data_IF_470865285042
#
_entry.id   IF_470865285042
#
_cell.length_a   1.000
_cell.length_b   1.000
_cell.length_c   1.000
_cell.angle_alpha   90.00
_cell.angle_beta   90.00
_cell.angle_gamma   90.00
#
_symmetry.space_group_name_H-M   'P 1'
#
loop_
_entity.id
_entity.type
_entity.pdbx_description
1 polymer ?
#
# COMPACT_ATOMS: atom_id res chain seq x y z
N UNK A 1 79.09 8.07 -7.35
CA UNK A 1 78.95 8.79 -6.17
C UNK A 1 77.61 7.97 -5.71
N UNK A 2 77.16 7.79 -4.87
CA UNK A 2 75.74 7.19 -4.66
C UNK A 2 74.96 8.53 -3.64
N UNK A 3 74.14 9.38 -4.38
CA UNK A 3 73.59 10.27 -3.95
C UNK A 3 72.55 9.67 -2.74
N UNK A 4 72.44 9.80 -1.41
CA UNK A 4 71.74 9.68 -0.34
C UNK A 4 70.87 10.28 -0.38
N UNK A 5 69.28 9.56 -0.17
CA UNK A 5 68.34 10.66 0.18
C UNK A 5 67.78 11.30 0.90
N UNK A 6 67.61 12.70 1.24
CA UNK A 6 67.62 13.80 2.38
C UNK A 6 66.37 13.15 3.33
N UNK A 7 66.46 13.46 4.81
CA UNK A 7 65.22 13.27 5.53
C UNK A 7 63.81 14.41 5.09
N UNK A 8 63.98 15.38 4.45
CA UNK A 8 62.87 16.00 3.80
C UNK A 8 62.26 15.29 2.93
N UNK A 9 63.28 14.66 2.12
CA UNK A 9 62.37 13.46 0.45
C UNK A 9 61.37 12.87 1.22
N UNK A 10 61.83 12.04 2.25
CA UNK A 10 61.06 10.80 2.76
C UNK A 10 59.53 11.40 3.17
N UNK A 11 60.11 12.73 4.00
CA UNK A 11 58.86 12.88 4.67
C UNK A 11 58.13 13.44 4.06
N UNK A 12 58.15 14.22 2.83
CA UNK A 12 57.42 14.65 1.53
C UNK A 12 56.79 13.33 0.81
N UNK A 13 57.61 12.39 0.56
CA UNK A 13 57.03 11.26 -0.27
C UNK A 13 56.14 10.63 0.59
N UNK A 14 56.24 10.17 1.70
CA UNK A 14 55.52 9.70 3.34
C UNK A 14 54.11 10.84 2.67
N UNK A 15 54.26 12.02 3.03
CA UNK A 15 53.17 12.67 3.20
C UNK A 15 52.70 12.93 1.73
N UNK A 16 52.83 12.81 0.59
CA UNK A 16 51.98 12.24 -0.54
C UNK A 16 51.49 11.34 -0.45
N UNK A 17 52.41 9.94 -0.36
CA UNK A 17 51.44 8.86 0.23
C UNK A 17 50.27 8.42 0.91
N UNK A 18 50.53 9.35 2.35
CA UNK A 18 49.23 9.31 2.99
C UNK A 18 48.16 10.32 2.82
N UNK A 19 48.53 11.40 1.59
CA UNK A 19 47.48 11.94 1.08
C UNK A 19 46.59 11.47 -0.06
N UNK A 20 47.52 10.06 -0.94
CA UNK A 20 46.86 9.30 -1.79
C UNK A 20 46.05 8.32 -0.93
N UNK A 21 46.49 7.66 0.00
CA UNK A 21 45.56 6.58 0.79
C UNK A 21 44.26 7.46 1.12
N UNK A 22 44.57 8.65 1.92
CA UNK A 22 43.36 9.13 2.31
C UNK A 22 42.40 9.43 0.95
N UNK A 23 42.89 10.00 -0.17
CA UNK A 23 41.55 10.42 -1.25
C UNK A 23 41.11 8.99 -1.81
N UNK A 24 41.87 7.59 -2.04
CA UNK A 24 41.78 6.74 -2.47
C UNK A 24 40.33 5.72 -1.45
N UNK A 25 40.51 6.04 -0.25
CA UNK A 25 39.42 5.80 1.00
C UNK A 25 38.57 6.43 0.62
N UNK A 26 37.99 7.42 0.66
CA UNK A 26 37.37 8.65 0.40
C UNK A 26 36.35 7.92 -0.82
N UNK A 27 37.52 7.51 -1.91
CA UNK A 27 36.55 7.25 -2.69
C UNK A 27 35.80 6.17 -2.87
N UNK A 28 36.60 4.75 -2.36
CA UNK A 28 36.00 3.72 -1.96
C UNK A 28 34.64 3.96 -0.91
N UNK A 29 34.56 4.76 -0.05
CA UNK A 29 33.59 4.58 0.79
C UNK A 29 32.23 5.72 0.21
N UNK A 30 32.44 6.53 -0.61
CA UNK A 30 31.20 7.37 -1.16
C UNK A 30 31.07 6.26 -2.25
N UNK A 31 31.49 5.20 -2.83
CA UNK A 31 31.00 4.09 -3.71
C UNK A 31 30.49 3.21 -3.01
N UNK A 32 30.79 2.99 -1.96
CA UNK A 32 29.94 1.69 -1.46
C UNK A 32 28.76 2.33 -0.63
N UNK A 33 28.28 3.81 -0.01
CA UNK A 33 27.78 4.78 0.51
C UNK A 33 26.77 4.56 -0.88
N UNK A 34 26.77 4.73 -1.93
CA UNK A 34 25.89 5.31 -3.18
C UNK A 34 25.60 3.58 -3.69
N UNK A 35 26.03 2.51 -3.57
CA UNK A 35 25.76 1.21 -3.41
C UNK A 35 24.42 0.89 -2.12
N UNK A 36 24.85 1.30 -0.94
CA UNK A 36 23.59 1.01 0.33
C UNK A 36 22.47 1.96 -0.37
N UNK A 37 22.41 2.81 -0.98
CA UNK A 37 21.55 3.34 -0.72
C UNK A 37 20.42 3.25 -2.53
N UNK A 38 21.60 2.88 -3.24
CA UNK A 38 20.47 2.27 -4.29
C UNK A 38 20.09 0.97 -4.42
N UNK A 39 20.80 0.18 -3.11
CA UNK A 39 20.32 -1.28 -2.76
C UNK A 39 18.66 -0.99 -2.06
N UNK A 40 18.77 0.26 -1.27
CA UNK A 40 17.48 0.06 -0.16
C UNK A 40 16.28 1.09 -1.49
N UNK A 41 16.78 1.54 -2.16
CA UNK A 41 15.98 2.25 -3.34
C UNK A 41 15.08 0.84 -3.77
N UNK A 42 16.38 0.17 -4.38
CA UNK A 42 15.74 -1.61 -5.27
C UNK A 42 14.57 -2.14 -4.34
N UNK A 43 15.07 -2.38 -3.32
CA UNK A 43 14.23 -3.01 -1.88
C UNK A 43 13.04 -2.59 -1.74
N UNK A 44 13.25 -0.95 -1.65
CA UNK A 44 11.87 -0.36 -1.00
C UNK A 44 10.31 -0.44 -2.11
N UNK A 45 10.99 -0.63 -3.56
CA UNK A 45 10.52 -0.26 -4.96
C UNK A 45 9.75 -2.16 -4.75
N UNK A 46 10.75 -2.87 -4.70
CA UNK A 46 10.21 -4.35 -5.17
C UNK A 46 9.05 -4.30 -3.95
N UNK A 47 9.23 -4.09 -2.24
CA UNK A 47 8.43 -4.05 -1.51
C UNK A 47 7.34 -3.69 -2.08
N UNK A 48 6.99 -2.34 -2.47
CA UNK A 48 6.02 -1.67 -2.65
C UNK A 48 4.94 -2.48 -3.98
N UNK A 49 5.92 -2.80 -4.86
CA UNK A 49 5.35 -3.85 -5.87
C UNK A 49 4.83 -4.89 -5.43
N UNK A 50 5.08 -5.64 -4.47
CA UNK A 50 4.65 -7.00 -3.60
C UNK A 50 3.33 -6.47 -3.31
N UNK A 51 3.59 -5.56 -2.62
CA UNK A 51 1.86 -5.30 -1.83
C UNK A 51 0.90 -4.67 -2.44
N UNK A 52 1.28 -3.57 -3.33
CA UNK A 52 0.48 -3.60 -4.63
C UNK A 52 -0.16 -4.90 -5.21
N UNK A 53 0.50 -5.89 -5.16
CA UNK A 53 0.09 -6.71 -6.10
C UNK A 53 -0.74 -7.54 -4.80
N UNK A 54 -0.42 -7.74 -3.53
CA UNK A 54 -1.33 -8.23 -3.05
C UNK A 54 -2.93 -7.39 -2.92
N UNK A 55 -2.99 -6.16 -3.25
CA UNK A 55 -4.02 -4.94 -3.11
C UNK A 55 -4.95 -5.83 -4.22
N UNK A 56 -4.08 -5.64 -5.48
CA UNK A 56 -4.80 -6.46 -7.28
C UNK A 56 -5.25 -7.99 -6.71
N UNK A 57 -4.67 -8.57 -5.91
CA UNK A 57 -4.97 -10.10 -5.66
C UNK A 57 -6.25 -9.97 -4.95
N UNK A 58 -6.40 -9.35 -3.74
CA UNK A 58 -7.32 -9.20 -3.07
C UNK A 58 -8.85 -8.81 -3.35
N UNK A 59 -8.57 -7.99 -3.87
CA UNK A 59 -9.92 -6.83 -5.32
C UNK A 59 -10.22 -7.99 -6.11
N UNK A 60 -8.78 -8.90 -7.32
CA UNK A 60 -9.61 -9.70 -8.23
C UNK A 60 -10.53 -11.18 -7.49
N UNK A 61 -10.39 -11.07 -6.67
CA UNK A 61 -10.88 -12.17 -5.66
C UNK A 61 -12.38 -11.74 -4.67
N UNK A 62 -12.45 -10.74 -4.81
CA UNK A 62 -13.79 -9.73 -4.40
C UNK A 62 -15.19 -10.66 -4.89
N UNK A 63 -15.67 -11.16 -3.32
CA UNK A 63 -17.18 -11.70 -3.67
C UNK A 63 -18.64 -10.94 -3.03
N UNK A 64 -19.34 -11.02 -4.31
CA UNK A 64 -20.53 -10.43 -3.35
C UNK A 64 -21.43 -11.47 -2.88
N UNK A 65 -21.87 -11.05 -1.97
CA UNK A 65 -23.10 -11.61 -0.96
C UNK A 65 -23.54 -11.17 -0.82
N UNK A 66 -25.18 -11.51 -0.18
CA UNK A 66 -26.35 -11.01 0.49
C UNK A 66 -25.64 -10.87 1.95
N UNK A 67 -24.91 -11.45 2.21
CA UNK A 67 -24.60 -11.70 3.57
C UNK A 67 -23.89 -10.41 4.56
N UNK A 68 -22.83 -9.52 3.58
CA UNK A 68 -22.23 -8.60 3.85
C UNK A 68 -21.65 -7.48 2.46
N UNK A 69 -21.75 -6.51 2.94
CA UNK A 69 -21.24 -5.56 2.17
C UNK A 69 -20.14 -6.28 1.17
N UNK A 70 -20.29 -6.60 -0.16
CA UNK A 70 -19.19 -6.96 -0.70
C UNK A 70 -17.60 -6.30 -0.91
N UNK A 71 -18.30 -4.51 -1.14
CA UNK A 71 -16.81 -3.81 -0.87
C UNK A 71 -17.58 -2.39 -0.14
N UNK A 72 -16.82 -2.03 0.56
CA UNK A 72 -17.19 -0.77 1.46
C UNK A 72 -15.89 0.26 1.91
N UNK A 73 -15.73 1.40 1.60
CA UNK A 73 -14.84 2.37 2.25
C UNK A 73 -15.41 3.37 2.81
N UNK A 74 -14.80 3.41 4.65
CA UNK A 74 -15.47 4.92 5.26
C UNK A 74 -14.71 5.78 5.70
N UNK A 75 -13.39 6.12 4.60
CA UNK A 75 -12.73 6.52 4.60
C UNK A 75 -11.27 6.56 5.29
N UNK A 76 -11.45 5.56 6.49
CA UNK A 76 -10.04 5.44 6.53
C UNK A 76 -9.60 3.93 6.69
N UNK A 77 -10.76 2.78 6.20
CA UNK A 77 -10.53 1.68 5.89
C UNK A 77 -11.57 0.86 4.76
N UNK A 78 -10.90 0.27 3.99
CA UNK A 78 -11.00 -0.48 2.50
C UNK A 78 -11.70 -2.06 3.08
N UNK A 79 -12.89 -2.15 3.05
CA UNK A 79 -13.38 -3.70 3.76
C UNK A 79 -14.03 -4.27 2.23
N UNK A 80 -13.40 -5.45 2.55
CA UNK A 80 -13.85 -6.55 1.20
C UNK A 80 -14.38 -8.15 1.88
N UNK A 81 -15.67 -8.46 0.84
CA UNK A 81 -15.47 -10.06 1.04
C UNK A 81 -14.48 -10.53 0.13
N UNK A 82 -13.99 -11.24 0.23
CA UNK A 82 -12.91 -11.91 -1.00
C UNK A 82 -13.41 -13.74 -0.71
N UNK A 83 -13.34 -14.71 -1.63
CA UNK A 83 -13.32 -15.57 -1.97
C UNK A 83 -11.87 -16.23 -1.28
N UNK A 84 -12.28 -17.77 -0.90
CA UNK A 84 -11.02 -18.40 -0.40
C UNK A 84 -11.71 -19.78 -1.10
N UNK A 85 -10.51 -20.91 -1.30
CA UNK A 85 -10.80 -22.22 -1.30
C UNK A 85 -11.83 -22.94 -0.49
N UNK A 86 -11.85 -22.43 0.80
CA UNK A 86 -12.35 -23.20 2.12
C UNK A 86 -13.93 -22.26 2.47
N UNK A 87 -14.13 -20.98 2.14
CA UNK A 87 -14.96 -20.58 1.81
C UNK A 87 -14.55 -18.85 1.93
N UNK A 88 -15.25 -17.92 2.86
CA UNK A 88 -15.10 -16.77 2.41
C UNK A 88 -14.12 -15.90 3.54
N UNK A 89 -13.88 -14.98 2.85
CA UNK A 89 -13.03 -14.26 3.80
C UNK A 89 -12.99 -12.65 3.99
N UNK A 90 -12.73 -11.93 5.10
CA UNK A 90 -12.63 -10.79 5.28
C UNK A 90 -11.52 -9.99 5.26
N UNK A 91 -11.22 -9.05 4.26
CA UNK A 91 -10.07 -8.14 4.06
C UNK A 91 -10.05 -6.64 4.76
N UNK A 92 -9.45 -6.21 5.63
CA UNK A 92 -9.75 -4.66 5.73
C UNK A 92 -8.30 -3.90 5.23
N UNK A 93 -8.12 -2.95 4.86
CA UNK A 93 -6.73 -2.51 4.12
C UNK A 93 -6.95 -1.19 5.05
N UNK A 94 -6.42 -0.45 5.73
CA UNK A 94 -6.07 0.50 6.26
C UNK A 94 -4.79 1.23 6.51
N UNK A 95 -4.47 2.57 6.51
CA UNK A 95 -3.76 3.41 7.02
C UNK A 95 -3.63 3.74 8.37
N UNK A 96 -2.78 3.87 9.32
CA UNK A 96 -2.62 4.20 10.66
C UNK A 96 -1.15 4.58 11.31
N UNK A 97 -1.10 5.89 11.90
CA UNK A 97 0.39 6.12 12.10
C UNK A 97 1.47 5.55 10.75
N UNK A 98 1.04 6.35 9.84
CA UNK A 98 2.39 6.22 8.42
C UNK A 98 2.23 4.69 8.44
N UNK A 99 1.52 4.09 8.62
CA UNK A 99 1.87 2.40 8.21
C UNK A 99 0.49 2.07 7.07
N UNK A 100 0.73 1.49 6.53
CA UNK A 100 -0.58 0.57 5.54
C UNK A 100 -0.26 -0.55 5.73
N UNK A 101 -1.56 -0.74 6.61
CA UNK A 101 -1.86 -2.42 7.24
C UNK A 101 -2.64 -2.95 6.29
N UNK A 102 -2.89 -4.75 6.63
CA UNK A 102 -3.94 -5.29 5.91
C UNK A 102 -4.26 -6.52 6.92
N UNK A 103 -5.33 -6.29 7.60
CA UNK A 103 -6.05 -7.27 8.47
C UNK A 103 -7.07 -8.36 7.33
N UNK A 104 -6.78 -9.62 8.01
CA UNK A 104 -7.41 -10.71 7.63
C UNK A 104 -8.19 -11.65 8.52
N UNK A 105 -9.64 -12.10 7.87
CA UNK A 105 -10.23 -12.50 9.03
C UNK A 105 -10.04 -13.87 8.97
N UNK A 106 -10.73 -14.85 9.90
CA UNK A 106 -10.42 -16.36 9.46
C UNK A 106 -10.79 -16.46 8.42
N UNK A 107 -11.21 -17.83 8.10
CA UNK A 107 -11.90 -18.44 6.98
C UNK A 107 -12.95 -19.05 7.73
N UNK A 108 -14.44 -18.50 7.05
CA UNK A 108 -15.54 -18.86 7.39
C UNK A 108 -16.44 -19.22 6.05
N UNK A 109 -16.55 -20.80 6.59
CA UNK A 109 -18.03 -21.22 5.41
C UNK A 109 -19.72 -20.97 6.00
N UNK A 110 -19.37 -20.39 7.04
CA UNK A 110 -21.23 -20.10 7.36
C UNK A 110 -21.65 -18.67 7.80
N UNK A 111 -22.88 -18.06 7.41
CA UNK A 111 -23.60 -17.32 7.18
C UNK A 111 -23.14 -16.14 8.49
N UNK A 112 -23.34 -16.77 9.64
CA UNK A 112 -23.17 -15.91 11.01
C UNK A 112 -21.68 -16.13 10.95
N UNK A 113 -20.52 -16.87 10.78
CA UNK A 113 -18.97 -16.29 10.69
C UNK A 113 -18.66 -14.97 10.35
N UNK A 114 -18.99 -15.18 8.59
CA UNK A 114 -18.96 -13.85 8.27
C UNK A 114 -19.41 -12.73 8.70
N UNK A 115 -20.57 -12.76 9.06
CA UNK A 115 -20.93 -11.67 9.73
C UNK A 115 -20.58 -10.87 10.95
N UNK A 116 -20.08 -12.07 11.81
CA UNK A 116 -19.27 -11.56 12.94
C UNK A 116 -17.11 -10.93 12.96
N UNK A 117 -17.07 -11.71 11.42
CA UNK A 117 -15.77 -10.80 10.89
C UNK A 117 -16.21 -9.53 10.12
N UNK A 118 -17.32 -9.31 9.63
CA UNK A 118 -17.22 -8.38 9.06
C UNK A 118 -17.54 -6.94 10.28
N UNK A 119 -18.10 -7.47 11.24
CA UNK A 119 -18.65 -6.74 12.35
C UNK A 119 -16.84 -6.35 13.50
N UNK A 120 -16.18 -7.18 13.33
CA UNK A 120 -14.85 -7.26 14.33
C UNK A 120 -13.83 -6.13 13.14
N UNK A 121 -14.28 -6.71 11.64
CA UNK A 121 -13.32 -5.42 11.08
C UNK A 121 -13.50 -3.93 11.29
N UNK A 122 -14.91 -3.50 11.66
CA UNK A 122 -14.94 -2.27 11.95
C UNK A 122 -14.33 -2.00 12.95
N UNK A 123 -13.89 -2.68 14.31
CA UNK A 123 -13.50 -2.51 15.57
C UNK A 123 -11.77 -3.17 15.16
N UNK A 124 -11.41 -3.08 14.64
CA UNK A 124 -10.02 -2.46 14.85
C UNK A 124 -9.24 -2.44 15.41
N UNK A 125 -8.24 -2.93 16.37
CA UNK A 125 -7.42 -2.44 17.20
C UNK A 125 -6.06 -2.74 16.62
N UNK A 126 -5.07 -1.83 16.96
CA UNK A 126 -3.63 -1.75 16.41
C UNK A 126 -2.63 -2.79 16.25
N UNK A 127 -2.94 -3.91 16.81
CA UNK A 127 -2.26 -5.10 17.91
C UNK A 127 -3.39 -6.53 17.47
N UNK A 128 -4.35 -6.46 16.63
CA UNK A 128 -5.37 -7.48 16.07
C UNK A 128 -4.61 -8.52 16.14
N UNK A 129 -4.91 -10.01 15.99
CA UNK A 129 -4.94 -10.94 15.18
C UNK A 129 -4.74 -10.73 13.62
N UNK A 130 -4.13 -11.24 12.94
CA UNK A 130 -4.14 -11.63 11.35
C UNK A 130 -3.62 -9.92 10.73
N UNK A 131 -3.45 -8.94 11.67
CA UNK A 131 -3.22 -7.46 11.06
C UNK A 131 -1.78 -7.58 10.68
N UNK A 132 -1.21 -7.18 9.28
CA UNK A 132 -0.07 -6.53 8.79
C UNK A 132 0.36 -5.66 8.78
N UNK A 133 1.70 -5.37 8.87
CA UNK A 133 1.77 -3.89 8.46
C UNK A 133 3.21 -4.47 7.05
N UNK A 134 2.25 -3.57 5.80
CA UNK A 134 3.27 -4.24 4.09
C UNK A 134 4.00 -2.59 4.30
N UNK A 135 3.64 -1.35 4.47
CA UNK A 135 4.48 -0.48 3.88
C UNK A 135 4.22 0.47 5.34
N UNK A 136 5.55 1.20 5.21
CA UNK A 136 5.64 2.10 6.49
C UNK A 136 5.98 3.73 5.63
N UNK A 137 5.82 4.59 5.99
CA UNK A 137 6.59 6.02 5.30
C UNK A 137 4.95 6.33 4.52
N UNK A 138 4.26 5.59 4.48
CA UNK A 138 2.84 5.98 4.29
C UNK A 138 1.97 7.29 4.50
N UNK A 139 2.18 8.88 3.61
CA UNK A 139 1.82 9.82 4.14
C UNK A 139 0.66 9.74 4.34
N UNK A 140 -0.74 9.79 3.06
CA UNK A 140 -1.68 9.82 2.97
C UNK A 140 -1.99 8.39 1.52
N UNK A 141 -3.26 7.93 1.64
CA UNK A 141 -4.06 7.12 0.92
C UNK A 141 -5.17 7.77 0.30
N UNK A 142 -5.94 7.38 -1.24
CA UNK A 142 -7.26 7.78 -1.12
C UNK A 142 -8.02 6.54 -2.39
N UNK A 143 -8.72 6.47 -1.81
CA UNK A 143 -9.78 5.07 -3.04
C UNK A 143 -10.34 6.03 -3.91
N UNK A 144 -10.87 5.86 -4.99
CA UNK A 144 -11.74 5.89 -6.09
C UNK A 144 -12.59 4.68 -6.53
N UNK A 145 -13.59 4.90 -6.73
CA UNK A 145 -14.53 4.28 -7.34
C UNK A 145 -15.28 4.20 -8.98
N UNK A 146 -14.90 3.39 -9.98
CA UNK A 146 -15.29 4.31 -11.08
C UNK A 146 -17.38 3.50 -11.50
N UNK A 147 -17.55 3.98 -11.14
CA UNK A 147 -18.95 3.84 -11.73
C UNK A 147 -20.06 4.59 -12.68
N UNK A 148 -20.91 4.18 -13.48
CA UNK A 148 -21.79 5.08 -14.47
C UNK A 148 -20.68 5.92 -15.39
N UNK A 149 -19.82 5.51 -15.69
CA UNK A 149 -18.62 5.98 -16.62
C UNK A 149 -17.80 7.08 -15.85
N UNK A 150 -17.63 7.40 -14.61
CA UNK A 150 -16.88 8.39 -13.97
C UNK A 150 -15.85 7.55 -13.08
N UNK A 151 -14.89 8.10 -12.17
CA UNK A 151 -14.41 7.98 -10.85
C UNK A 151 -15.30 8.91 -10.07
N UNK A 152 -15.19 8.66 -8.68
CA UNK A 152 -15.60 9.45 -7.64
C UNK A 152 -15.31 8.68 -6.52
N UNK A 153 -14.88 9.50 -5.37
CA UNK A 153 -14.12 9.48 -4.67
C UNK A 153 -15.23 8.45 -3.68
N UNK A 154 -14.61 7.20 -3.37
CA UNK A 154 -15.59 6.00 -2.18
C UNK A 154 -16.27 6.84 -1.26
N UNK A 155 -15.90 7.73 -0.86
CA UNK A 155 -16.23 8.27 0.67
C UNK A 155 -17.92 9.55 0.15
N UNK A 156 -17.32 9.84 -0.99
CA UNK A 156 -18.48 10.37 -1.62
C UNK A 156 -19.92 10.02 -2.06
N UNK A 157 -19.74 8.97 -2.89
CA UNK A 157 -20.31 7.68 -3.33
C UNK A 157 -21.92 7.06 -2.78
N UNK A 158 -21.43 7.11 -1.01
CA UNK A 158 -22.31 6.37 -0.68
C UNK A 158 -23.52 7.36 0.01
N UNK A 159 -23.69 8.19 -1.10
CA UNK A 159 -24.88 9.59 -0.77
C UNK A 159 -25.23 10.11 -1.90
N UNK A 160 -24.77 9.94 -3.30
CA UNK A 160 -25.26 10.90 -4.58
C UNK A 160 -25.86 10.30 -5.47
N UNK A 161 -27.11 9.35 -5.62
CA UNK A 161 -27.83 8.90 -6.42
C UNK A 161 -28.11 10.80 -6.78
N UNK A 162 -28.34 10.45 -7.85
CA UNK A 162 -28.90 12.09 -8.71
C UNK A 162 -30.22 11.81 -8.64
N UNK A 163 -30.83 12.51 -8.24
CA UNK A 163 -32.63 12.65 -7.93
C UNK A 163 -33.34 13.23 -9.24
N UNK A 164 -32.23 12.43 -9.78
CA UNK A 164 -33.08 12.83 -11.46
C UNK A 164 -33.75 11.12 -12.36
N UNK A 165 -34.55 10.76 -10.98
CA UNK A 165 -35.52 9.87 -11.75
C UNK A 165 -36.21 9.34 -10.59
N UNK A 166 -37.46 9.88 -11.04
CA UNK A 166 -38.58 9.72 -9.82
C UNK A 166 -39.04 8.42 -10.28
N UNK A 167 -38.85 6.98 -9.97
CA UNK A 167 -39.69 6.03 -9.55
C UNK A 167 -40.12 6.28 -7.52
N UNK A 168 -41.02 5.33 -7.52
CA UNK A 168 -42.07 5.46 -6.72
C UNK A 168 -41.40 4.70 -5.34
N UNK A 169 -41.05 5.29 -4.06
CA UNK A 169 -40.92 4.78 -2.86
C UNK A 169 -41.58 3.46 -2.64
N UNK A 170 -40.69 2.27 -3.11
CA UNK A 170 -41.11 1.01 -2.95
C UNK A 170 -40.26 -0.07 -1.99
N UNK A 171 -40.47 0.14 -0.56
CA UNK A 171 -40.27 -0.67 0.48
C UNK A 171 -38.89 -0.30 1.47
N UNK A 172 -38.69 -0.87 2.76
CA UNK A 172 -37.50 -0.37 3.54
C UNK A 172 -36.65 -1.32 3.25
N UNK A 173 -36.04 -1.61 2.15
CA UNK A 173 -35.15 -2.86 1.98
C UNK A 173 -33.62 -2.19 1.34
N UNK A 174 -32.95 -2.48 2.14
CA UNK A 174 -31.81 -1.72 2.20
C UNK A 174 -31.22 -1.84 0.83
N UNK A 175 -31.24 -0.70 -0.02
CA UNK A 175 -30.82 -0.97 -1.53
C UNK A 175 -28.80 -0.79 -1.28
N UNK A 176 -28.41 -1.74 -1.78
CA UNK A 176 -27.00 -2.20 -1.66
C UNK A 176 -26.85 -1.36 -2.77
N UNK A 177 -25.51 -0.85 -2.76
CA UNK A 177 -24.88 -0.07 -4.27
C UNK A 177 -24.43 -1.08 -5.40
N UNK A 178 -24.98 -0.96 -5.95
CA UNK A 178 -23.87 -1.75 -7.36
C UNK A 178 -22.09 -1.44 -6.86
N UNK A 179 -21.67 -2.48 -7.06
CA UNK A 179 -20.41 -2.87 -7.06
C UNK A 179 -19.90 -1.71 -7.98
N UNK A 180 -18.82 -1.25 -7.89
CA UNK A 180 -17.69 -0.35 -9.01
C UNK A 180 -17.31 -1.38 -9.97
N UNK A 181 -17.22 -1.05 -10.91
CA UNK A 181 -16.67 -1.82 -12.04
C UNK A 181 -15.41 -1.47 -12.15
N UNK A 182 -14.67 -0.75 -11.21
CA UNK A 182 -13.39 -0.17 -11.25
C UNK A 182 -12.86 0.32 -9.74
N UNK A 183 -11.30 0.09 -9.32
CA UNK A 183 -11.16 0.80 -8.61
C UNK A 183 -9.76 1.57 -7.95
N UNK A 184 -9.46 2.57 -8.21
CA UNK A 184 -8.28 3.58 -7.90
C UNK A 184 -7.67 3.22 -6.67
N UNK A 185 -6.61 3.17 -6.64
CA UNK A 185 -6.11 3.30 -5.16
C UNK A 185 -4.90 4.64 -5.69
N UNK A 186 -4.91 5.88 -4.87
CA UNK A 186 -3.60 7.04 -4.82
C UNK A 186 -3.30 6.80 -3.75
N UNK A 187 -1.74 6.38 -3.68
CA UNK A 187 -1.17 6.41 -2.53
C UNK A 187 0.76 7.21 -2.38
N UNK A 188 0.01 8.19 -1.41
CA UNK A 188 1.34 8.85 -0.89
C UNK A 188 2.29 8.21 -0.27
N UNK A 189 3.88 8.30 -0.78
CA UNK A 189 4.89 7.29 0.53
C UNK A 189 5.69 8.91 0.84
N UNK A 190 6.33 9.26 1.67
CA UNK A 190 7.16 9.44 2.47
C UNK A 190 7.92 9.74 1.86
N UNK A 191 8.83 10.86 0.99
CA UNK A 191 10.14 10.65 0.59
C UNK A 191 10.90 10.63 1.69
N UNK A 192 12.30 9.54 1.78
CA UNK A 192 12.64 8.97 2.65
C UNK A 192 13.38 9.77 3.61
N UNK A 193 14.52 9.92 4.71
CA UNK A 193 15.24 10.85 5.60
C UNK A 193 16.12 11.16 4.44
N UNK A 194 16.57 11.20 3.80
CA UNK A 194 17.67 12.37 2.73
C UNK A 194 17.02 13.50 1.81
N UNK A 195 15.70 14.03 1.83
CA UNK A 195 15.52 15.39 1.26
C UNK A 195 14.83 14.66 -0.16
N UNK A 196 14.27 13.32 -0.11
CA UNK A 196 13.89 12.81 -1.56
C UNK A 196 12.45 13.40 -1.16
N UNK A 197 11.97 13.55 -2.49
CA UNK A 197 10.54 14.47 -2.55
C UNK A 197 9.51 13.04 -2.29
N UNK A 198 7.97 13.64 -1.73
CA UNK A 198 6.75 12.50 -1.65
C UNK A 198 6.83 12.11 -3.14
N UNK A 199 6.56 10.61 -3.20
CA UNK A 199 6.24 10.13 -4.49
C UNK A 199 4.66 9.17 -4.43
N UNK A 200 4.15 9.72 -5.42
CA UNK A 200 2.23 8.98 -5.70
C UNK A 200 2.75 8.03 -6.03
N UNK A 201 1.77 6.80 -6.17
CA UNK A 201 1.97 5.62 -6.61
C UNK A 201 0.15 5.20 -7.00
N UNK A 202 -0.12 5.28 -8.32
CA UNK A 202 -1.50 5.06 -8.61
C UNK A 202 -1.56 3.81 -9.19
N UNK A 203 -2.65 2.93 -8.66
CA UNK A 203 -3.06 1.87 -9.04
C UNK A 203 -4.94 1.91 -9.31
N UNK A 204 -5.05 1.69 -10.91
CA UNK A 204 -6.67 0.96 -11.31
C UNK A 204 -6.46 -0.21 -11.33
N UNK A 205 -7.35 -0.93 -11.22
CA UNK A 205 -8.09 -2.05 -11.09
C UNK A 205 -9.73 -2.21 -11.73
N UNK A 206 -9.74 -3.17 -12.58
CA UNK A 206 -11.00 -3.55 -13.14
C UNK A 206 -11.60 -4.72 -12.48
N UNK A 207 -12.64 -4.45 -12.02
CA UNK A 207 -13.37 -5.50 -11.46
C UNK A 207 -13.94 -6.56 -12.12
N UNK A 208 -13.89 -7.75 -11.68
CA UNK A 208 -14.77 -8.73 -12.52
C UNK A 208 -16.05 -8.85 -12.41
N UNK A 209 -17.16 -8.93 -13.64
CA UNK A 209 -18.69 -8.95 -13.40
C UNK A 209 -18.70 -10.01 -12.44
N UNK A 210 -19.30 -9.60 -11.23
CA UNK A 210 -19.88 -10.42 -10.19
C UNK A 210 -20.93 -11.24 -11.22
N UNK A 211 -21.38 -12.53 -11.45
CA UNK A 211 -21.94 -13.40 -12.11
C UNK A 211 -22.77 -13.90 -10.76
N UNK A 212 -24.46 -13.80 -11.06
CA UNK A 212 -25.33 -13.77 -9.79
C UNK A 212 -25.49 -15.49 -9.72
#
# INVERSE_FOLDING_TARGET
MARGFTLVEVLVALALMALLASMSWQGIASVAEAKRASDQRVNDTLRAGTVMAQWEHDLGQLHDTSLAPALAFDGATLRLVRRHDEGLQVIAWSLRDGRWLRWTSPVVSQAAGLQDAWLNSQQLLSNDRGQLTLLEGVESWQVYFYRVNAWSNAQSSAGTVPLTSAAPASAPGSRRDPLPTGVRLVLTLNGGAQGQEARTVTRDLLLAPQLP
#
